data_IF_748669773221
#
_entry.id   IF_748669773221
#
_cell.length_a   1.000
_cell.length_b   1.000
_cell.length_c   1.000
_cell.angle_alpha   90.00
_cell.angle_beta   90.00
_cell.angle_gamma   90.00
#
_symmetry.space_group_name_H-M   'P 1'
#
loop_
_entity.id
_entity.type
_entity.pdbx_description
1 polymer ?
#
# COMPACT_ATOMS: atom_id res chain seq x y z
N UNK A 1 15.06 -17.07 -9.94
CA UNK A 1 15.09 -15.76 -10.54
C UNK A 1 15.49 -14.79 -8.99
N UNK A 2 16.24 -13.59 -9.68
CA UNK A 2 16.78 -12.39 -8.61
C UNK A 2 15.55 -11.86 -7.57
N UNK A 3 16.10 -11.57 -6.46
CA UNK A 3 15.06 -10.42 -5.87
C UNK A 3 15.72 -8.93 -6.07
N UNK A 4 14.68 -7.73 -6.73
CA UNK A 4 15.70 -6.84 -7.35
C UNK A 4 15.13 -5.63 -6.35
N UNK A 5 14.01 -6.03 -4.98
CA UNK A 5 13.41 -5.39 -4.68
C UNK A 5 13.13 -5.60 -3.26
N UNK A 6 12.80 -5.13 -1.83
CA UNK A 6 12.58 -5.68 -0.28
C UNK A 6 12.15 -4.76 0.36
N UNK A 7 10.92 -4.84 0.54
CA UNK A 7 10.57 -3.25 1.55
C UNK A 7 9.64 -3.94 2.56
N UNK A 8 10.25 -3.14 3.67
CA UNK A 8 9.30 -3.80 4.61
C UNK A 8 8.75 -2.16 5.84
N UNK A 9 7.55 -2.36 6.21
CA UNK A 9 6.89 -1.33 6.89
C UNK A 9 6.21 -0.97 7.92
N UNK A 10 6.26 -0.11 9.33
CA UNK A 10 5.35 -0.57 10.15
C UNK A 10 4.94 0.30 10.81
N UNK A 11 3.57 0.43 10.79
CA UNK A 11 2.46 1.97 10.71
C UNK A 11 1.87 1.68 12.51
N UNK A 12 1.59 2.69 13.51
CA UNK A 12 0.78 2.95 14.28
C UNK A 12 -0.25 3.25 13.66
N UNK A 13 -1.41 2.45 14.21
CA UNK A 13 -2.67 2.23 13.62
C UNK A 13 -3.58 3.84 14.40
N UNK A 14 -3.56 4.22 15.53
CA UNK A 14 -3.97 5.74 16.19
C UNK A 14 -3.54 6.58 15.14
N UNK A 15 -2.18 6.36 14.71
CA UNK A 15 -1.79 7.77 13.77
C UNK A 15 -2.25 8.07 12.53
N UNK A 16 -2.65 7.24 11.96
CA UNK A 16 -3.53 6.72 10.67
C UNK A 16 -4.55 7.02 11.15
N UNK A 17 -5.20 6.59 11.77
CA UNK A 17 -6.61 7.39 12.40
C UNK A 17 -6.61 8.35 12.60
N UNK A 18 -5.68 9.26 13.59
CA UNK A 18 -5.75 10.87 13.38
C UNK A 18 -5.71 11.45 12.37
N UNK A 19 -4.53 11.03 11.42
CA UNK A 19 -4.31 11.70 10.08
C UNK A 19 -5.80 11.58 9.28
N UNK A 20 -6.70 10.52 9.00
CA UNK A 20 -7.72 10.47 8.38
C UNK A 20 -8.95 10.98 8.90
N UNK A 21 -8.70 11.40 10.21
CA UNK A 21 -9.99 11.89 10.92
C UNK A 21 -9.77 13.48 10.67
N UNK A 22 -8.70 14.03 10.17
CA UNK A 22 -8.66 15.50 10.02
C UNK A 22 -9.14 15.93 8.72
N UNK A 23 -9.95 16.70 8.56
CA UNK A 23 -10.85 16.68 7.05
C UNK A 23 -10.01 17.75 6.42
N UNK A 24 -8.73 17.13 5.66
CA UNK A 24 -7.50 18.12 5.17
C UNK A 24 -7.09 17.34 3.61
N UNK A 25 -7.96 16.08 3.06
CA UNK A 25 -7.68 15.27 1.69
C UNK A 25 -6.92 14.45 1.78
N UNK A 26 -6.19 14.08 2.92
CA UNK A 26 -5.32 12.97 3.26
C UNK A 26 -6.41 11.41 2.76
N UNK A 27 -7.18 11.10 3.35
CA UNK A 27 -7.72 10.03 2.53
C UNK A 27 -8.18 9.60 1.53
N UNK A 28 -8.03 10.87 0.20
CA UNK A 28 -8.27 10.78 -1.14
C UNK A 28 -6.81 10.78 -1.96
N UNK A 29 -5.89 11.48 -0.80
CA UNK A 29 -4.46 11.27 -1.33
C UNK A 29 -3.63 10.36 -1.51
N UNK A 30 -3.85 9.66 -0.58
CA UNK A 30 -3.06 8.44 -0.06
C UNK A 30 -3.51 7.30 -0.38
N UNK A 31 -5.21 6.77 -0.35
CA UNK A 31 -5.88 5.61 -0.79
C UNK A 31 -6.74 5.84 -1.86
N UNK A 32 -6.93 5.15 -3.01
CA UNK A 32 -7.64 4.88 -4.21
C UNK A 32 -9.29 4.24 -3.60
N UNK A 33 -10.54 4.56 -4.72
CA UNK A 33 -11.88 5.01 -4.08
C UNK A 33 -11.75 3.53 -3.79
N UNK A 34 -11.39 2.33 -4.60
CA UNK A 34 -11.35 1.56 -4.32
C UNK A 34 -11.38 0.76 -2.58
N UNK A 35 -10.07 1.28 -2.21
CA UNK A 35 -9.65 0.97 -0.85
C UNK A 35 -10.33 1.40 0.14
N UNK A 36 -11.03 2.88 -0.01
CA UNK A 36 -11.83 3.49 0.22
C UNK A 36 -12.99 2.90 0.99
N UNK A 37 -13.73 2.33 -0.22
CA UNK A 37 -14.80 1.59 -0.31
C UNK A 37 -14.81 0.68 0.63
N UNK A 38 -13.57 -0.36 0.48
CA UNK A 38 -13.19 -1.68 1.19
C UNK A 38 -13.50 -1.32 2.54
N UNK A 39 -12.75 -0.14 3.03
CA UNK A 39 -11.80 -0.08 4.46
C UNK A 39 -13.31 0.50 5.21
N UNK A 40 -13.89 1.08 5.06
CA UNK A 40 -14.84 2.28 4.85
C UNK A 40 -16.25 0.88 5.43
N UNK A 41 -16.14 -0.29 4.57
CA UNK A 41 -17.36 -1.32 4.91
C UNK A 41 -16.87 -1.83 6.22
N UNK A 42 -15.28 -1.85 6.97
CA UNK A 42 -14.98 -2.98 7.89
C UNK A 42 -15.69 -1.83 9.35
N UNK A 43 -15.79 -2.78 10.24
CA UNK A 43 -15.58 -2.47 11.48
C UNK A 43 -14.05 -1.59 12.18
N UNK A 44 -13.51 -2.68 11.94
CA UNK A 44 -12.20 -2.30 12.49
C UNK A 44 -11.06 -1.54 11.27
N UNK A 45 -12.18 -0.32 10.58
CA UNK A 45 -11.28 0.30 9.57
C UNK A 45 -9.72 1.00 9.76
N UNK A 46 -9.55 1.32 10.38
CA UNK A 46 -8.68 1.77 10.91
C UNK A 46 -7.02 0.79 10.70
N UNK A 47 -7.48 -0.23 11.11
CA UNK A 47 -6.56 -1.53 11.16
C UNK A 47 -6.44 -1.52 9.36
N UNK A 48 -7.32 -1.73 8.50
CA UNK A 48 -6.88 -1.73 6.95
C UNK A 48 -6.87 -0.76 6.32
N UNK A 49 -6.88 0.64 6.83
CA UNK A 49 -6.25 1.85 5.70
C UNK A 49 -4.70 1.48 6.54
N UNK A 50 -4.59 1.80 7.75
CA UNK A 50 -2.69 1.50 8.27
C UNK A 50 -1.98 0.36 7.64
N UNK A 51 -2.80 -0.98 7.05
CA UNK A 51 -2.06 -1.93 6.56
C UNK A 51 -1.73 -1.55 4.81
N UNK A 52 -2.77 -0.89 4.70
CA UNK A 52 -2.81 -0.40 2.83
C UNK A 52 -1.54 1.19 2.79
N UNK A 53 -1.63 1.73 3.84
CA UNK A 53 -0.56 2.65 4.22
C UNK A 53 0.65 2.00 4.03
N UNK A 54 1.18 1.32 5.09
CA UNK A 54 2.38 0.22 5.25
C UNK A 54 2.41 -0.18 4.04
N UNK A 55 1.78 -0.93 3.40
CA UNK A 55 2.11 -1.67 1.61
C UNK A 55 2.91 -0.86 1.01
N UNK A 56 2.03 0.39 0.88
CA UNK A 56 2.47 1.65 -0.16
C UNK A 56 3.53 2.15 -0.14
N UNK A 57 4.15 2.42 1.51
CA UNK A 57 5.58 2.63 2.03
C UNK A 57 6.13 1.67 1.60
N UNK A 58 6.10 0.09 2.04
CA UNK A 58 6.75 -0.89 1.77
C UNK A 58 7.41 -0.61 0.11
N UNK A 59 5.97 -0.65 -0.89
CA UNK A 59 6.68 -0.80 -2.25
C UNK A 59 7.82 0.36 -2.45
N UNK A 60 7.81 1.07 -2.15
CA UNK A 60 8.61 2.79 -2.63
C UNK A 60 9.84 2.20 -1.77
N UNK A 61 10.10 1.46 -0.55
CA UNK A 61 11.19 1.23 -0.42
C UNK A 61 11.38 -0.12 -0.96
N UNK A 62 11.11 -1.08 -1.45
CA UNK A 62 11.44 -2.07 -2.46
C UNK A 62 11.96 -1.48 -3.71
N UNK A 63 11.29 -0.26 -4.22
CA UNK A 63 12.26 0.35 -4.70
C UNK A 63 13.51 1.10 -4.80
N UNK A 64 13.89 0.93 -3.46
CA UNK A 64 15.49 1.25 -3.35
C UNK A 64 15.44 2.88 -2.83
N UNK A 65 14.95 4.05 -3.48
CA UNK A 65 14.42 5.17 -3.88
C UNK A 65 13.90 6.02 -2.89
N UNK A 66 12.82 5.29 -2.04
CA UNK A 66 11.85 6.40 -1.20
C UNK A 66 10.69 6.94 -2.76
N UNK A 67 10.12 7.56 -2.42
CA UNK A 67 9.53 8.20 -2.94
C UNK A 67 10.00 9.01 -4.38
N UNK A 68 9.37 8.06 -5.47
CA UNK A 68 9.93 8.60 -6.86
C UNK A 68 8.86 9.48 -7.93
N UNK A 69 9.53 10.36 -8.90
CA UNK A 69 8.76 10.74 -9.30
C UNK A 69 7.95 9.97 -10.33
N UNK A 70 6.70 10.35 -10.35
CA UNK A 70 5.86 9.61 -11.43
C UNK A 70 5.07 8.18 -10.68
N UNK A 71 5.25 8.17 -9.46
CA UNK A 71 4.65 7.56 -8.46
C UNK A 71 3.65 8.46 -7.62
N UNK A 72 2.31 8.00 -7.03
CA UNK A 72 1.57 8.32 -6.10
C UNK A 72 0.73 7.26 -5.15
N UNK A 73 0.65 7.71 -3.71
CA UNK A 73 -0.13 6.89 -3.13
C UNK A 73 -1.54 6.40 -3.39
N UNK A 74 -2.11 6.78 -4.21
CA UNK A 74 -3.41 6.96 -4.67
C UNK A 74 -3.41 5.84 -5.78
N UNK A 75 -2.57 5.55 -6.37
CA UNK A 75 -2.01 4.58 -7.49
C UNK A 75 -1.45 3.51 -7.22
N UNK A 76 -1.35 3.55 -6.04
CA UNK A 76 -0.45 2.06 -5.42
C UNK A 76 -1.63 1.38 -4.74
N UNK A 77 -2.16 0.44 -4.95
CA UNK A 77 -3.57 0.16 -4.82
C UNK A 77 -3.82 -1.65 -4.09
N UNK A 78 -3.95 -1.47 -3.13
CA UNK A 78 -3.92 -2.90 -2.41
C UNK A 78 -5.28 -3.50 -3.02
N UNK A 79 -5.58 -4.52 -3.58
CA UNK A 79 -6.66 -5.30 -4.30
C UNK A 79 -6.96 -6.89 -3.56
N UNK A 80 -7.49 -7.59 -3.75
CA UNK A 80 -7.58 -8.93 -3.21
C UNK A 80 -8.00 -9.98 -4.80
N UNK A 81 -7.05 -10.67 -4.53
CA UNK A 81 -7.30 -11.96 -5.59
C UNK A 81 -8.88 -13.04 -5.59
N UNK A 82 -8.56 -13.91 -6.65
CA UNK A 82 -9.43 -14.54 -6.62
C UNK A 82 -9.92 -15.47 -5.56
N UNK A 83 -8.71 -15.91 -4.51
CA UNK A 83 -8.72 -16.46 -3.40
C UNK A 83 -8.45 -15.39 -2.00
N UNK A 84 -8.67 -14.27 -2.12
CA UNK A 84 -8.88 -12.98 -1.59
C UNK A 84 -7.34 -12.92 -0.45
N UNK A 85 -6.32 -13.35 -1.46
CA UNK A 85 -4.99 -12.62 -1.07
C UNK A 85 -4.33 -11.66 -1.43
N UNK A 86 -4.01 -10.63 -0.59
CA UNK A 86 -3.80 -8.99 -0.64
C UNK A 86 -2.61 -9.22 -1.75
N UNK A 87 -2.51 -8.09 -2.72
CA UNK A 87 -2.12 -7.69 -3.87
C UNK A 87 -2.26 -6.94 -4.51
N UNK A 88 -0.23 -6.16 -4.75
CA UNK A 88 -0.38 -4.79 -5.44
C UNK A 88 -0.96 -4.43 -6.65
N UNK A 89 -1.98 -3.22 -7.65
CA UNK A 89 -1.68 -3.38 -8.49
C UNK A 89 -1.70 -1.57 -8.50
N UNK A 90 -1.47 -1.49 -9.75
CA UNK A 90 -1.16 -0.17 -10.46
C UNK A 90 -1.93 0.62 -11.00
N UNK A 91 -2.06 2.10 -10.72
CA UNK A 91 -3.16 2.80 -11.77
C UNK A 91 -2.38 4.23 -12.43
N UNK A 92 -2.66 4.56 -13.32
CA UNK A 92 -2.71 6.39 -13.85
C UNK A 92 -1.19 6.19 -14.22
N UNK A 93 -0.41 6.93 -13.86
CA UNK A 93 1.19 7.20 -14.25
C UNK A 93 2.12 6.36 -13.76
N UNK A 94 1.65 5.49 -12.63
CA UNK A 94 2.43 4.96 -11.60
C UNK A 94 2.60 3.85 -12.10
N UNK A 95 1.51 3.13 -12.79
CA UNK A 95 1.31 2.21 -13.37
C UNK A 95 2.18 1.61 -14.33
N UNK A 96 2.18 3.35 -15.63
CA UNK A 96 3.10 3.12 -16.62
C UNK A 96 5.04 3.39 -15.79
N UNK A 97 4.96 3.86 -14.79
CA UNK A 97 6.19 4.06 -14.20
C UNK A 97 6.86 2.23 -13.78
N UNK A 98 6.09 1.72 -13.35
CA UNK A 98 6.05 0.05 -12.88
C UNK A 98 6.54 -0.63 -13.92
N UNK A 99 5.36 -0.66 -15.19
CA UNK A 99 5.55 -1.08 -15.69
C UNK A 99 6.87 -1.18 -16.71
N UNK A 100 7.45 0.43 -17.10
CA UNK A 100 8.59 0.25 -17.47
C UNK A 100 9.83 0.18 -16.73
N UNK A 101 9.97 -0.55 -15.71
CA UNK A 101 10.92 -0.94 -14.54
C UNK A 101 11.11 -2.57 -14.86
N UNK A 102 10.01 -3.22 -15.65
CA UNK A 102 10.21 -4.74 -16.28
C UNK A 102 10.52 -5.50 -15.15
N UNK A 103 9.38 -6.14 -13.89
CA UNK A 103 9.48 -6.69 -12.77
C UNK A 103 9.15 -7.81 -13.22
N UNK A 104 9.52 -9.13 -12.47
CA UNK A 104 8.51 -10.07 -13.25
C UNK A 104 7.71 -10.30 -12.05
N UNK A 105 7.70 -9.73 -10.90
CA UNK A 105 6.73 -10.43 -10.02
C UNK A 105 6.53 -9.55 -8.95
N UNK A 106 6.11 -8.95 -7.85
CA UNK A 106 5.92 -8.07 -6.97
C UNK A 106 4.89 -9.00 -6.18
N UNK A 107 5.41 -9.57 -4.95
CA UNK A 107 4.76 -9.95 -3.83
C UNK A 107 4.49 -9.51 -2.49
N UNK A 108 3.19 -9.47 -1.86
CA UNK A 108 3.16 -8.65 -0.83
C UNK A 108 2.38 -9.38 0.29
N UNK A 109 2.49 -9.50 1.78
CA UNK A 109 2.26 -9.60 2.52
C UNK A 109 1.86 -8.49 3.81
N UNK A 110 0.81 -9.06 4.03
CA UNK A 110 0.41 -7.84 5.33
C UNK A 110 0.21 -8.59 7.12
N UNK A 111 0.30 -7.46 7.79
CA UNK A 111 -0.15 -8.22 9.26
C UNK A 111 -0.20 -7.29 10.42
N UNK A 112 -1.04 -7.40 11.19
CA UNK A 112 -1.29 -6.24 12.03
C UNK A 112 -1.08 -6.88 13.34
N UNK A 113 -1.24 -5.84 14.86
CA UNK A 113 -1.63 -6.24 15.71
C UNK A 113 -2.72 -4.82 16.64
N UNK A 114 -3.04 -5.29 17.42
CA UNK A 114 -4.52 -3.86 17.48
C UNK A 114 -3.83 -2.70 17.75
N UNK A 115 -2.31 -2.53 17.85
CA UNK A 115 -1.76 -1.07 18.05
C UNK A 115 -0.96 -0.77 16.59
N UNK A 116 -0.46 -1.97 15.66
CA UNK A 116 0.64 -1.37 14.11
C UNK A 116 -0.01 -2.57 13.64
N UNK A 117 0.19 -2.01 11.73
CA UNK A 117 -0.02 -2.49 11.08
C UNK A 117 1.14 -2.47 10.38
N UNK A 118 1.58 -3.95 9.68
CA UNK A 118 3.36 -4.20 9.01
C UNK A 118 2.84 -4.64 7.74
N UNK A 119 3.52 -4.80 6.64
CA UNK A 119 3.87 -4.89 5.30
C UNK A 119 5.32 -5.15 4.70
N UNK A 120 4.92 -6.41 3.97
CA UNK A 120 6.82 -6.52 3.47
C UNK A 120 6.29 -7.19 1.65
N UNK A 121 7.03 -6.36 1.09
CA UNK A 121 6.97 -6.32 -0.17
C UNK A 121 8.23 -6.93 -0.95
N UNK A 122 8.01 -7.75 -1.42
CA UNK A 122 9.86 -8.42 -2.96
C UNK A 122 9.44 -8.25 -4.47
N UNK A 123 10.03 -7.75 -4.68
CA UNK A 123 10.17 -7.36 -6.10
C UNK A 123 10.97 -8.40 -6.68
N UNK A 124 11.31 -9.35 -7.70
CA UNK A 124 11.53 -9.58 -8.70
C UNK A 124 11.69 -9.64 -9.78
#
# INVERSE_FOLDING_TARGET
MAIKGLGIDLVDIERIATSLQKDNGFRELVFATDEITYCESKTQKYEHYAARFAAKEAFLKALGTGWVSGTAFNEIVVQHNTVGKPVLTFTGVTAKTVTALQFNQISLSLTHTKTAAGAVVIIE
#
